data_IF_807977018337
#
_entry.id   IF_807977018337
#
_cell.length_a   1.000
_cell.length_b   1.000
_cell.length_c   1.000
_cell.angle_alpha   90.00
_cell.angle_beta   90.00
_cell.angle_gamma   90.00
#
_symmetry.space_group_name_H-M   'P 1'
#
loop_
_entity.id
_entity.type
_entity.pdbx_description
1 polymer ?
#
# COMPACT_ATOMS: atom_id res chain seq x y z
N UNK A 1 -15.69 5.62 -18.66
CA UNK A 1 -16.08 6.31 -17.46
C UNK A 1 -17.41 7.32 -17.77
N UNK A 2 -17.59 8.05 -18.70
CA UNK A 2 -18.53 8.85 -18.80
C UNK A 2 -20.02 7.76 -19.34
N UNK A 3 -20.05 6.56 -19.76
CA UNK A 3 -20.96 5.82 -19.90
C UNK A 3 -21.30 5.09 -18.93
N UNK A 4 -20.38 4.84 -17.53
CA UNK A 4 -20.53 4.28 -16.61
C UNK A 4 -21.78 5.31 -15.86
N UNK A 5 -20.87 6.49 -15.55
CA UNK A 5 -21.36 7.65 -15.24
C UNK A 5 -23.25 7.78 -15.16
N UNK A 6 -23.43 8.10 -16.49
CA UNK A 6 -24.28 8.53 -16.91
C UNK A 6 -25.54 7.03 -17.19
N UNK A 7 -25.09 6.04 -16.63
CA UNK A 7 -25.62 4.23 -16.35
C UNK A 7 -26.42 4.91 -14.75
N UNK A 8 -25.55 5.49 -13.83
CA UNK A 8 -25.55 5.17 -12.68
C UNK A 8 -26.88 6.62 -12.59
N UNK A 9 -26.50 7.48 -13.02
CA UNK A 9 -27.39 8.67 -13.37
C UNK A 9 -28.69 8.62 -13.64
N UNK A 10 -28.85 7.30 -14.78
CA UNK A 10 -29.94 6.80 -14.79
C UNK A 10 -30.61 6.15 -14.51
N UNK A 11 -30.49 4.95 -13.57
CA UNK A 11 -30.88 4.20 -12.86
C UNK A 11 -31.55 4.79 -11.49
N UNK A 12 -30.35 5.48 -10.81
CA UNK A 12 -30.56 5.93 -9.15
C UNK A 12 -32.20 6.55 -8.74
N UNK A 13 -32.58 7.35 -9.72
CA UNK A 13 -34.10 7.59 -9.94
C UNK A 13 -35.17 6.56 -9.52
N UNK A 14 -34.59 5.31 -10.24
CA UNK A 14 -35.69 4.08 -10.00
C UNK A 14 -35.51 3.92 -8.67
N UNK A 15 -34.59 3.86 -7.95
CA UNK A 15 -34.51 3.76 -6.67
C UNK A 15 -33.35 2.75 -6.16
N UNK A 16 -32.66 2.70 -5.01
CA UNK A 16 -31.50 1.73 -4.87
C UNK A 16 -31.14 0.74 -5.41
N UNK A 17 -32.03 -0.08 -5.36
CA UNK A 17 -32.59 -1.93 -6.42
C UNK A 17 -31.72 -1.11 -7.33
N UNK A 18 -31.81 -0.69 -7.99
CA UNK A 18 -31.68 -0.37 -9.72
C UNK A 18 -30.03 -0.29 -9.70
N UNK A 19 -28.83 0.01 -8.78
CA UNK A 19 -27.84 0.56 -9.06
C UNK A 19 -27.23 -0.63 -7.65
N UNK A 20 -28.19 -1.64 -7.68
CA UNK A 20 -26.88 -3.07 -6.61
C UNK A 20 -25.40 -3.34 -7.25
N UNK A 21 -24.66 -3.71 -6.57
CA UNK A 21 -23.89 -3.90 -7.25
C UNK A 21 -22.62 -3.10 -8.14
N UNK A 22 -23.00 -1.30 -8.46
CA UNK A 22 -22.30 -0.80 -8.98
C UNK A 22 -22.14 0.36 -7.95
N UNK A 23 -23.27 0.59 -7.03
CA UNK A 23 -22.88 1.66 -6.04
C UNK A 23 -22.81 0.67 -4.32
N UNK A 24 -21.90 0.91 -3.92
CA UNK A 24 -21.78 0.42 -2.24
C UNK A 24 -23.11 0.44 -1.58
N UNK A 25 -23.01 1.77 -1.42
CA UNK A 25 -23.86 2.23 -0.35
C UNK A 25 -25.56 1.67 -0.47
N UNK A 26 -26.16 1.45 -1.91
CA UNK A 26 -27.16 0.90 -2.05
C UNK A 26 -26.67 -0.38 -2.16
N UNK A 27 -25.72 -1.59 -2.46
CA UNK A 27 -26.26 -2.82 -2.43
C UNK A 27 -26.08 -3.06 -0.44
N UNK A 28 -24.99 -2.43 0.19
CA UNK A 28 -25.17 -2.19 1.28
C UNK A 28 -26.72 -1.80 1.57
N UNK A 29 -27.24 -0.93 1.65
CA UNK A 29 -28.63 -0.67 1.89
C UNK A 29 -29.51 -2.15 2.14
N UNK A 30 -29.68 -2.39 0.52
CA UNK A 30 -30.37 -3.54 0.39
C UNK A 30 -30.20 -4.80 1.71
N UNK A 31 -28.65 -5.11 1.77
CA UNK A 31 -28.21 -5.93 2.27
C UNK A 31 -28.73 -6.19 3.74
N UNK A 32 -28.59 -4.35 4.17
CA UNK A 32 -28.80 -4.85 5.62
C UNK A 32 -30.18 -4.64 5.80
N UNK A 33 -31.54 -4.04 4.79
CA UNK A 33 -32.41 -3.85 4.83
C UNK A 33 -33.61 -5.35 4.96
N UNK A 34 -32.59 -6.42 3.59
CA UNK A 34 -33.31 -7.66 3.98
C UNK A 34 -32.63 -8.18 5.29
N UNK A 35 -31.75 -8.22 5.99
CA UNK A 35 -31.62 -9.09 7.06
C UNK A 35 -32.53 -8.45 7.99
N UNK A 36 -32.51 -7.26 8.06
CA UNK A 36 -33.26 -5.93 8.60
C UNK A 36 -34.56 -6.83 8.82
N UNK A 37 -35.32 -7.07 7.65
CA UNK A 37 -36.55 -7.04 7.48
C UNK A 37 -36.85 -9.14 8.28
N UNK A 38 -35.93 -9.84 7.51
CA UNK A 38 -35.58 -11.38 8.02
C UNK A 38 -35.57 -11.37 9.12
N UNK A 39 -34.89 -10.97 9.91
CA UNK A 39 -34.70 -10.80 11.89
C UNK A 39 -35.67 -9.55 12.30
N UNK A 40 -36.85 -9.09 11.54
CA UNK A 40 -37.84 -8.26 12.36
C UNK A 40 -36.99 -7.17 13.27
N UNK A 41 -35.66 -6.36 12.86
CA UNK A 41 -35.00 -5.79 13.41
C UNK A 41 -35.58 -3.94 13.47
N UNK A 42 -34.90 -3.11 14.30
CA UNK A 42 -35.02 -1.92 13.89
C UNK A 42 -33.64 -1.24 13.20
N UNK A 43 -33.52 -0.36 12.79
CA UNK A 43 -32.12 0.11 12.22
C UNK A 43 -31.15 1.03 13.09
N UNK A 44 -31.79 0.79 14.38
CA UNK A 44 -30.51 1.21 15.62
C UNK A 44 -30.36 -0.17 16.07
N UNK A 45 -30.71 -1.02 15.67
CA UNK A 45 -30.24 -2.53 16.47
C UNK A 45 -28.65 -2.97 16.47
N UNK A 46 -28.14 -3.48 17.30
CA UNK A 46 -26.46 -3.01 17.17
C UNK A 46 -25.94 -4.63 16.26
N UNK A 47 -26.80 -4.80 16.04
CA UNK A 47 -26.81 -6.26 14.87
C UNK A 47 -26.56 -5.69 13.48
N UNK A 48 -27.08 -4.46 13.06
CA UNK A 48 -27.35 -3.81 11.87
C UNK A 48 -25.70 -2.84 11.61
N UNK A 49 -25.10 -2.62 12.81
CA UNK A 49 -23.95 -1.92 13.01
C UNK A 49 -22.88 -3.09 12.75
N UNK A 50 -22.71 -4.23 13.19
CA UNK A 50 -22.02 -5.89 12.96
C UNK A 50 -21.93 -6.13 11.84
N UNK A 51 -23.00 -5.92 10.93
CA UNK A 51 -22.85 -6.30 9.69
C UNK A 51 -22.98 -5.31 8.53
N UNK A 52 -23.31 -3.83 8.88
CA UNK A 52 -22.15 -2.52 8.54
C UNK A 52 -20.65 -2.90 7.95
N UNK A 53 -20.32 -3.09 9.36
CA UNK A 53 -18.64 -3.35 9.44
C UNK A 53 -18.27 -4.33 8.69
N UNK A 54 -19.13 -5.30 9.13
CA UNK A 54 -18.56 -6.46 8.33
C UNK A 54 -18.75 -6.41 6.81
N UNK A 55 -19.38 -5.79 6.32
CA UNK A 55 -19.37 -5.82 4.70
C UNK A 55 -17.95 -5.03 4.27
N UNK A 56 -17.54 -4.49 4.79
CA UNK A 56 -15.66 -4.02 4.77
C UNK A 56 -15.01 -5.18 5.29
N UNK A 57 -15.02 -5.51 5.57
CA UNK A 57 -14.23 -6.90 5.92
C UNK A 57 -13.19 -7.02 4.75
N UNK A 58 -12.19 -7.11 4.54
CA UNK A 58 -10.84 -7.51 3.46
C UNK A 58 -10.69 -8.67 4.14
N UNK A 59 -11.15 -9.39 4.36
CA UNK A 59 -10.86 -11.23 4.29
C UNK A 59 -11.90 -11.72 3.46
N UNK A 60 -11.52 -11.75 2.15
CA UNK A 60 -12.39 -12.64 1.19
C UNK A 60 -13.13 -13.58 1.45
N UNK A 61 -12.72 -14.84 2.58
CA UNK A 61 -13.35 -15.90 3.22
C UNK A 61 -15.06 -15.53 3.87
N UNK A 62 -14.43 -14.08 4.79
CA UNK A 62 -15.54 -13.56 5.68
C UNK A 62 -16.18 -12.40 5.45
N UNK A 63 -15.89 -11.83 4.64
CA UNK A 63 -16.40 -10.17 4.42
C UNK A 63 -17.47 -10.47 3.30
N UNK A 64 -18.84 -9.50 4.11
CA UNK A 64 -20.23 -9.62 3.20
C UNK A 64 -19.92 -9.53 1.72
N UNK A 65 -19.21 -8.35 1.49
CA UNK A 65 -19.19 -7.65 0.21
C UNK A 65 -18.70 -8.82 -0.94
N UNK A 66 -17.69 -9.78 -0.38
CA UNK A 66 -16.85 -11.13 -1.57
C UNK A 66 -18.23 -11.88 -1.53
N UNK A 67 -18.89 -11.93 -0.79
CA UNK A 67 -20.75 -12.83 -0.93
C UNK A 67 -21.00 -12.45 -2.16
N UNK A 68 -21.52 -10.64 -2.20
CA UNK A 68 -22.19 -10.37 -3.81
C UNK A 68 -21.16 -10.34 -4.71
N UNK A 69 -20.10 -10.48 -4.85
CA UNK A 69 -19.01 -10.67 -5.79
C UNK A 69 -19.24 -11.84 -6.75
N UNK A 70 -19.15 -13.06 -5.42
CA UNK A 70 -19.59 -14.60 -5.89
C UNK A 70 -20.50 -14.98 -6.25
N UNK A 71 -21.77 -13.76 -6.07
CA UNK A 71 -22.90 -14.33 -6.14
C UNK A 71 -22.68 -13.57 -7.79
N UNK A 72 -21.93 -12.63 -8.79
CA UNK A 72 -21.96 -12.06 -9.97
C UNK A 72 -22.64 -10.79 -9.82
N UNK A 73 -23.11 -10.11 -8.63
CA UNK A 73 -23.82 -8.97 -8.38
C UNK A 73 -22.72 -7.78 -7.83
N UNK A 74 -21.41 -8.15 -7.91
CA UNK A 74 -20.50 -7.45 -7.87
C UNK A 74 -19.42 -6.67 -9.31
N UNK A 75 -19.74 -5.56 -9.04
CA UNK A 75 -18.90 -5.46 -10.61
C UNK A 75 -17.55 -4.65 -10.34
N UNK A 76 -17.32 -5.88 -11.18
CA UNK A 76 -15.42 -5.68 -10.90
C UNK A 76 -14.76 -5.01 -12.57
N UNK A 77 -13.88 -4.00 -11.71
CA UNK A 77 -13.24 -3.05 -12.87
C UNK A 77 -11.65 -3.60 -13.27
N UNK A 78 -10.90 -4.92 -12.29
CA UNK A 78 -10.20 -5.29 -12.49
C UNK A 78 -10.02 -6.62 -12.29
N UNK A 79 -8.78 -7.27 -12.21
CA UNK A 79 -8.95 -8.67 -12.11
C UNK A 79 -7.96 -9.69 -10.63
N UNK A 80 -7.89 -10.37 -10.51
CA UNK A 80 -7.18 -11.06 -9.19
C UNK A 80 -5.70 -11.02 -9.99
N UNK A 81 -5.28 -11.24 -11.35
CA UNK A 81 -4.03 -11.64 -11.22
C UNK A 81 -3.18 -9.99 -11.51
N UNK A 82 -3.91 -8.96 -11.93
CA UNK A 82 -3.84 -7.54 -12.06
C UNK A 82 -3.67 -7.37 -10.40
N UNK A 83 -4.22 -7.80 -9.63
CA UNK A 83 -3.84 -6.94 -8.12
C UNK A 83 -3.01 -7.73 -7.51
N UNK A 84 -2.76 -9.16 -7.81
CA UNK A 84 -1.59 -10.25 -6.80
C UNK A 84 -0.31 -9.45 -7.91
N UNK A 85 -0.32 -8.54 -9.07
CA UNK A 85 0.42 -8.40 -9.74
C UNK A 85 0.91 -7.01 -8.71
N UNK A 86 -0.06 -6.31 -8.74
CA UNK A 86 0.42 -4.77 -8.14
C UNK A 86 0.73 -5.18 -6.95
N UNK A 87 0.64 -5.78 -6.43
CA UNK A 87 1.20 -5.98 -4.58
C UNK A 87 2.74 -5.93 -4.67
N UNK A 88 3.57 -6.00 -5.73
CA UNK A 88 5.35 -6.39 -5.73
C UNK A 88 5.53 -5.39 -7.02
N UNK A 89 4.35 -4.66 -7.78
CA UNK A 89 5.08 -3.74 -8.79
C UNK A 89 4.30 -2.37 -8.50
N UNK A 90 5.29 -1.85 -8.41
CA UNK A 90 4.87 -0.25 -8.27
C UNK A 90 4.08 0.53 -9.94
N UNK A 91 3.59 1.32 -10.20
CA UNK A 91 2.84 2.05 -11.20
C UNK A 91 3.89 2.35 -11.86
N UNK A 92 4.14 2.00 -13.36
CA UNK A 92 5.58 2.54 -14.32
C UNK A 92 5.07 4.04 -14.82
N UNK A 93 6.04 4.80 -15.28
CA UNK A 93 6.69 6.08 -15.45
C UNK A 93 5.84 6.98 -14.40
N UNK A 94 5.72 6.93 -13.46
CA UNK A 94 5.53 7.40 -12.04
C UNK A 94 7.22 7.63 -11.08
N UNK A 95 7.47 8.36 -10.29
CA UNK A 95 8.27 8.18 -9.29
C UNK A 95 7.98 7.18 -8.09
N UNK A 96 6.63 6.33 -8.04
CA UNK A 96 6.52 5.13 -7.55
C UNK A 96 7.66 4.12 -8.27
N UNK A 97 7.94 3.83 -9.28
CA UNK A 97 8.57 3.28 -9.98
C UNK A 97 10.26 3.26 -8.97
N UNK A 98 10.66 4.20 -9.58
CA UNK A 98 12.27 4.42 -9.13
C UNK A 98 11.61 4.07 -7.29
N UNK A 99 11.07 4.72 -7.08
CA UNK A 99 11.01 4.44 -5.53
C UNK A 99 10.70 2.88 -4.64
N UNK A 100 10.16 2.31 -5.82
CA UNK A 100 9.98 0.43 -5.80
C UNK A 100 11.20 0.00 -6.05
N UNK A 101 11.82 0.52 -6.95
CA UNK A 101 13.41 -0.46 -7.48
C UNK A 101 14.75 0.23 -6.21
N UNK A 102 14.24 1.43 -5.17
CA UNK A 102 14.74 1.62 -4.43
C UNK A 102 15.07 1.07 -2.97
N UNK A 103 13.38 0.68 -2.55
CA UNK A 103 13.37 -0.29 -1.59
C UNK A 103 13.85 -1.80 -1.55
N UNK A 104 13.49 -2.29 -2.78
CA UNK A 104 13.75 -3.86 -3.66
C UNK A 104 15.31 -3.35 -3.35
N UNK A 105 16.51 -3.08 -3.39
CA UNK A 105 17.27 -3.14 -3.30
C UNK A 105 18.01 -2.74 -1.99
N UNK A 106 17.31 -1.79 -1.36
CA UNK A 106 18.28 -1.80 -0.10
C UNK A 106 17.86 -3.23 0.76
N UNK A 107 16.72 -3.68 0.48
CA UNK A 107 15.87 -4.86 1.06
C UNK A 107 16.94 -5.82 0.98
N UNK A 108 17.70 -6.11 -0.44
CA UNK A 108 18.72 -7.26 -0.78
C UNK A 108 19.71 -6.76 -0.44
N UNK A 109 20.21 -6.10 -0.30
CA UNK A 109 22.00 -5.33 -0.18
C UNK A 109 22.29 -4.91 0.68
N UNK A 110 21.49 -4.07 1.69
CA UNK A 110 21.84 -2.76 2.62
C UNK A 110 20.61 -2.90 3.67
N UNK A 111 20.33 -4.16 4.04
CA UNK A 111 19.03 -4.24 4.94
C UNK A 111 19.84 -3.91 6.34
N UNK A 112 20.74 -3.46 6.82
CA UNK A 112 20.99 -3.34 7.94
C UNK A 112 21.50 -1.81 7.91
N UNK A 113 21.60 -0.66 6.69
CA UNK A 113 21.62 0.13 6.97
C UNK A 113 20.37 1.66 7.85
N UNK A 114 20.32 2.04 8.19
CA UNK A 114 19.58 3.05 8.41
C UNK A 114 19.16 4.05 6.77
N UNK A 115 17.84 4.07 6.66
CA UNK A 115 17.89 5.19 5.45
C UNK A 115 16.25 6.09 5.79
N UNK A 116 15.82 7.15 5.40
CA UNK A 116 14.58 7.59 5.15
C UNK A 116 14.02 7.60 4.12
N UNK A 117 12.56 7.33 3.74
CA UNK A 117 12.63 7.20 2.11
C UNK A 117 11.02 7.80 2.52
N UNK A 118 10.36 8.63 1.83
CA UNK A 118 8.93 9.53 1.62
C UNK A 118 8.68 9.72 0.00
N UNK A 119 7.68 10.18 -0.39
CA UNK A 119 7.15 10.66 -1.38
C UNK A 119 7.57 11.08 -2.60
N UNK A 120 8.52 12.19 -1.74
CA UNK A 120 9.10 12.98 -2.20
C UNK A 120 10.68 13.09 -3.04
N UNK A 121 11.52 12.30 -2.00
CA UNK A 121 12.76 11.72 -2.29
C UNK A 121 13.17 11.01 -0.78
N UNK A 122 14.13 10.45 -0.85
CA UNK A 122 15.08 9.46 0.35
C UNK A 122 16.33 9.99 0.91
N UNK A 123 17.05 9.70 1.80
CA UNK A 123 18.26 9.69 2.43
C UNK A 123 18.81 8.54 2.68
N UNK A 124 20.01 8.26 2.59
CA UNK A 124 20.93 6.98 3.02
C UNK A 124 21.45 6.85 4.54
N UNK A 125 22.46 8.78 4.36
CA UNK A 125 23.11 8.47 5.70
C UNK A 125 22.48 9.99 6.66
N UNK A 126 22.11 10.07 7.69
CA UNK A 126 22.14 11.39 8.32
C UNK A 126 22.61 12.76 7.62
N UNK A 127 23.84 12.24 7.14
CA UNK A 127 24.32 13.51 6.57
C UNK A 127 24.73 13.52 5.00
N UNK A 128 23.78 13.09 4.53
CA UNK A 128 23.87 12.78 3.37
C UNK A 128 22.62 14.37 2.90
N UNK A 129 23.14 15.09 1.45
CA UNK A 129 21.95 15.74 1.19
C UNK A 129 20.43 14.85 0.39
N UNK A 130 19.56 14.79 0.56
CA UNK A 130 18.31 14.29 0.13
C UNK A 130 18.18 14.14 -1.37
N UNK A 131 18.24 12.75 -1.76
CA UNK A 131 17.74 12.62 -3.12
C UNK A 131 16.30 12.98 -3.63
N UNK A 132 16.26 13.96 -4.67
CA UNK A 132 14.83 14.02 -4.40
C UNK A 132 13.87 14.14 -5.66
N UNK A 133 12.62 13.35 -5.56
CA UNK A 133 11.98 13.34 -6.98
C UNK A 133 10.68 14.06 -7.00
N UNK A 134 11.16 15.21 -7.46
CA UNK A 134 10.05 16.03 -6.84
C UNK A 134 8.60 16.34 -8.52
N UNK A 135 8.91 15.48 -9.45
CA UNK A 135 8.13 15.47 -10.39
C UNK A 135 7.50 14.40 -10.36
N UNK A 136 6.10 14.10 -9.77
CA UNK A 136 5.37 12.59 -9.83
C UNK A 136 5.44 11.92 -11.31
N UNK A 137 5.74 12.74 -12.38
CA UNK A 137 5.60 11.37 -13.68
C UNK A 137 6.90 11.48 -14.30
N UNK A 138 8.13 11.96 -13.64
CA UNK A 138 9.14 10.92 -14.01
C UNK A 138 9.31 9.65 -13.18
N UNK A 139 10.11 8.73 -13.45
CA UNK A 139 10.54 7.65 -12.73
C UNK A 139 11.27 7.19 -11.75
N UNK A 140 12.58 8.24 -12.36
CA UNK A 140 13.50 8.55 -11.27
C UNK A 140 14.32 6.89 -11.54
N UNK A 141 14.30 5.67 -12.13
CA UNK A 141 14.50 4.32 -12.23
C UNK A 141 16.36 4.18 -12.14
N UNK A 142 16.13 5.04 -13.37
CA UNK A 142 17.86 4.90 -13.76
C UNK A 142 18.60 5.33 -12.96
N UNK A 143 18.60 7.07 -12.35
CA UNK A 143 18.91 8.10 -11.89
C UNK A 143 19.20 7.26 -10.34
N UNK A 144 18.32 6.45 -9.72
CA UNK A 144 18.02 5.91 -8.17
C UNK A 144 18.88 4.53 -8.80
N UNK A 145 19.38 3.88 -9.27
CA UNK A 145 20.16 2.88 -9.62
C UNK A 145 21.76 3.19 -9.83
N UNK A 146 22.16 4.25 -10.40
CA UNK A 146 23.55 5.26 -10.45
C UNK A 146 23.61 5.21 -9.45
N UNK A 147 22.60 5.64 -8.49
CA UNK A 147 23.27 6.53 -7.13
C UNK A 147 23.45 5.34 -5.99
N UNK A 148 22.64 4.42 -6.34
CA UNK A 148 23.14 2.89 -5.84
C UNK A 148 24.46 2.57 -5.82
N UNK A 149 24.28 2.36 -6.79
CA UNK A 149 25.68 1.83 -7.60
C UNK A 149 26.88 3.11 -6.98
N UNK A 150 27.18 3.83 -6.76
CA UNK A 150 27.92 4.72 -6.43
C UNK A 150 28.18 4.77 -5.02
N UNK A 151 27.25 4.68 -3.97
CA UNK A 151 27.11 4.64 -2.90
C UNK A 151 27.75 3.59 -2.38
N UNK A 152 28.71 4.25 -1.55
CA UNK A 152 29.47 3.01 -0.22
C UNK A 152 28.99 3.46 1.07
N UNK A 153 28.49 2.31 1.38
CA UNK A 153 27.88 2.02 3.03
C UNK A 153 29.03 1.85 3.70
N UNK A 154 29.95 1.95 3.65
CA UNK A 154 30.82 2.29 4.48
C UNK A 154 31.84 3.68 4.92
N UNK A 155 31.58 4.28 3.89
CA UNK A 155 32.00 5.77 4.45
C UNK A 155 31.62 6.52 5.22
N UNK A 156 30.28 6.00 6.25
CA UNK A 156 29.60 6.33 7.31
C UNK A 156 30.21 6.09 8.65
N UNK A 157 31.33 7.40 9.07
CA UNK A 157 31.61 7.28 10.30
C UNK A 157 31.19 6.80 11.46
N UNK A 158 29.85 6.79 11.35
CA UNK A 158 29.03 6.40 12.89
C UNK A 158 28.84 4.55 12.83
N UNK A 159 29.15 4.01 11.05
CA UNK A 159 29.06 1.98 11.29
C UNK A 159 30.65 1.62 11.89
N UNK A 160 31.45 2.73 11.97
CA UNK A 160 32.87 2.42 12.38
C UNK A 160 32.69 1.84 13.64
N UNK A 161 31.91 3.22 14.28
CA UNK A 161 31.74 3.24 16.34
C UNK A 161 30.83 2.08 16.60
N UNK A 162 30.16 1.73 15.51
CA UNK A 162 29.21 0.51 15.84
C UNK A 162 29.74 -1.39 16.02
N UNK A 163 30.99 -1.20 14.97
CA UNK A 163 31.83 -1.86 14.90
C UNK A 163 32.49 -2.28 15.92
N UNK A 164 33.33 -0.91 16.44
CA UNK A 164 34.43 -0.92 17.35
C UNK A 164 33.80 -1.61 18.67
N UNK A 165 32.06 -1.28 19.04
CA UNK A 165 32.07 -1.15 20.35
C UNK A 165 31.58 -2.74 20.37
N UNK A 166 31.22 -3.95 19.10
CA UNK A 166 31.16 -5.31 18.83
C UNK A 166 32.35 -5.95 19.20
N UNK A 167 33.81 -5.36 18.76
CA UNK A 167 34.72 -6.16 19.03
C UNK A 167 36.16 -5.21 19.82
N UNK A 168 35.92 -5.58 21.08
CA UNK A 168 36.66 -4.55 22.35
C UNK A 168 38.00 -5.36 21.89
N UNK A 169 38.21 -6.30 21.29
CA UNK A 169 39.69 -7.09 21.30
C UNK A 169 40.83 -6.88 20.04
N UNK A 170 41.18 -5.48 20.19
CA UNK A 170 42.16 -5.20 19.37
C UNK A 170 42.69 -3.83 19.80
N UNK A 171 42.98 -3.59 20.83
CA UNK A 171 44.24 -2.92 21.67
C UNK A 171 45.40 -3.09 22.18
N UNK A 172 46.12 -3.33 20.86
CA UNK A 172 47.49 -3.60 21.09
C UNK A 172 48.31 -2.78 21.99
N UNK A 173 48.76 -3.68 22.93
CA UNK A 173 49.83 -2.78 24.56
C UNK A 173 51.04 -3.04 23.47
N UNK A 174 51.64 -1.54 23.50
CA UNK A 174 52.90 -0.79 23.31
C UNK A 174 53.34 -1.37 24.05
N UNK A 175 55.03 -1.79 24.45
CA UNK A 175 55.79 -2.11 25.47
C UNK A 175 56.41 -1.14 25.24
N UNK A 176 57.01 -0.18 26.00
CA UNK A 176 57.74 0.94 26.43
C UNK A 176 58.78 0.17 27.48
N UNK A 177 60.13 -0.10 26.73
CA UNK A 177 61.47 -0.09 27.71
C UNK A 177 61.17 1.30 28.73
#
# INVERSE_FOLDING_TARGET
ILEGWESVLTDLPKGPEAVIGRVDWASKYWMLNEFRNEENLEWNDPWLKSLDLEYHNLNKETGLFWGLEANGEGYRKTTDEAVEFSKVNPPRGTRAQGRGELIKRLMNQHAHMGYLIDWIGFRLSKTDEPFLMLDPFVSYKEEIIEHLNQFDPMCDPENEESRDMKNPGSREKKSYE
#
